data_IF_506614086765
#
_entry.id   IF_506614086765
#
_cell.length_a   1.000
_cell.length_b   1.000
_cell.length_c   1.000
_cell.angle_alpha   90.00
_cell.angle_beta   90.00
_cell.angle_gamma   90.00
#
_symmetry.space_group_name_H-M   'P 1'
#
loop_
_entity.id
_entity.type
_entity.pdbx_description
1 polymer ?
#
# COMPACT_ATOMS: atom_id res chain seq x y z
N UNK A 1 7.70 -8.80 26.38
CA UNK A 1 6.44 -9.25 26.12
C UNK A 1 6.28 -8.87 25.39
N UNK A 2 5.01 -9.01 24.50
CA UNK A 2 4.26 -8.06 23.15
C UNK A 2 3.32 -7.96 23.75
N UNK A 3 3.33 -6.14 23.62
CA UNK A 3 2.12 -5.33 24.78
C UNK A 3 0.84 -5.76 23.83
N UNK A 4 -0.19 -5.96 24.61
CA UNK A 4 -0.91 -6.90 24.61
C UNK A 4 -1.85 -5.64 23.93
N UNK A 5 -2.01 -4.35 24.43
CA UNK A 5 -2.48 -3.53 24.64
C UNK A 5 -2.16 -2.15 23.86
N UNK A 6 -3.45 -1.43 23.05
CA UNK A 6 -3.04 0.19 22.88
C UNK A 6 -2.42 0.91 23.92
N UNK A 7 -1.42 1.31 24.08
CA UNK A 7 -1.25 2.25 25.14
C UNK A 7 -2.41 3.85 24.99
N UNK A 8 -2.39 4.01 26.38
CA UNK A 8 -3.18 5.60 26.15
C UNK A 8 -2.54 6.52 25.46
N UNK A 9 -2.94 7.50 24.60
CA UNK A 9 -1.76 8.79 24.29
C UNK A 9 -1.00 8.73 23.27
N UNK A 10 -1.49 7.48 22.13
CA UNK A 10 -0.32 6.96 21.23
C UNK A 10 -1.27 6.76 19.80
N UNK A 11 0.12 6.75 18.52
CA UNK A 11 -0.47 6.47 17.27
C UNK A 11 0.04 4.77 16.91
N UNK A 12 -1.12 4.62 16.06
CA UNK A 12 -0.50 3.30 15.48
C UNK A 12 -0.84 3.04 14.36
N UNK A 13 0.57 2.81 12.93
CA UNK A 13 -0.52 2.56 11.96
C UNK A 13 -0.60 1.33 11.16
N UNK A 14 -1.82 0.80 11.29
CA UNK A 14 -2.23 -0.48 11.11
C UNK A 14 -2.32 -0.94 9.46
N UNK A 15 -1.53 -1.06 8.72
CA UNK A 15 -1.37 -1.93 7.40
C UNK A 15 -2.41 -2.55 7.32
N UNK A 16 -3.66 -2.35 6.76
CA UNK A 16 -4.78 -3.38 6.26
C UNK A 16 -4.76 -4.58 4.89
N UNK A 17 -3.37 -4.71 4.67
CA UNK A 17 -3.45 -5.44 3.52
C UNK A 17 -4.21 -4.72 1.84
N UNK A 18 -4.12 -5.46 0.86
CA UNK A 18 -4.04 -5.23 -0.24
C UNK A 18 -6.31 -5.12 -0.90
N UNK A 19 -6.95 -5.66 0.22
CA UNK A 19 -8.39 -5.80 -0.41
C UNK A 19 -9.02 -6.89 0.47
N UNK A 20 -8.29 -7.60 0.57
CA UNK A 20 -8.88 -8.40 1.36
C UNK A 20 -9.42 -8.51 2.93
N UNK A 21 -10.34 -8.15 3.62
CA UNK A 21 -10.47 -8.61 4.54
C UNK A 21 -9.59 -9.46 5.80
N UNK A 22 -9.70 -10.75 4.62
CA UNK A 22 -9.08 -11.85 6.02
C UNK A 22 -7.53 -12.03 6.04
N UNK A 23 -6.87 -10.77 5.07
CA UNK A 23 -5.33 -10.39 4.88
C UNK A 23 -5.08 -9.60 5.98
N UNK A 24 -6.06 -9.17 7.04
CA UNK A 24 -5.87 -8.36 8.25
C UNK A 24 -5.06 -9.39 9.26
N UNK A 25 -4.12 -8.52 9.54
CA UNK A 25 -3.10 -9.38 10.99
C UNK A 25 -4.01 -9.53 11.99
N UNK A 26 -3.93 -10.38 12.74
CA UNK A 26 -4.86 -10.46 13.96
C UNK A 26 -4.22 -9.37 15.12
N UNK A 27 -3.36 -8.86 14.94
CA UNK A 27 -2.60 -7.81 15.49
C UNK A 27 -3.33 -6.31 15.09
N UNK A 28 -3.47 -6.46 14.29
CA UNK A 28 -4.06 -4.79 13.13
C UNK A 28 -5.18 -4.96 13.82
N UNK A 29 -6.28 -6.38 13.64
CA UNK A 29 -7.58 -6.31 14.26
C UNK A 29 -8.03 -6.03 15.37
N UNK A 30 -7.10 -6.85 16.21
CA UNK A 30 -7.19 -6.07 17.86
C UNK A 30 -7.15 -4.76 17.96
N UNK A 31 -5.65 -4.09 17.66
CA UNK A 31 -5.75 -2.84 18.07
C UNK A 31 -6.76 -2.02 17.06
N UNK A 32 -6.75 -1.84 15.99
CA UNK A 32 -8.16 -1.23 15.65
C UNK A 32 -9.43 -1.28 16.68
N UNK A 33 -9.68 -2.24 16.78
CA UNK A 33 -10.99 -3.35 17.67
C UNK A 33 -10.96 -1.79 19.51
N UNK A 34 -9.83 -1.88 19.83
CA UNK A 34 -9.10 -0.56 20.72
C UNK A 34 -9.42 0.19 20.60
N UNK A 35 -9.05 1.07 19.08
CA UNK A 35 -8.86 2.36 18.96
C UNK A 35 -10.38 2.92 19.51
N UNK A 36 -9.51 4.41 19.82
CA UNK A 36 -10.66 5.48 20.15
C UNK A 36 -11.20 6.08 18.96
N UNK A 37 -10.06 6.49 18.20
CA UNK A 37 -10.34 7.33 17.12
C UNK A 37 -9.76 6.17 15.74
N UNK A 38 -10.64 5.94 14.63
CA UNK A 38 -9.75 5.80 13.43
C UNK A 38 -9.65 6.45 12.34
N UNK A 39 -8.47 7.29 11.99
CA UNK A 39 -8.12 7.61 10.42
C UNK A 39 -7.46 7.10 9.87
N UNK A 40 -8.20 7.28 8.69
CA UNK A 40 -8.36 6.70 7.38
C UNK A 40 -7.82 7.71 6.41
N UNK A 41 -7.11 7.01 4.91
CA UNK A 41 -6.62 8.37 3.95
C UNK A 41 -7.65 7.96 2.89
N UNK A 42 -8.07 8.81 2.20
CA UNK A 42 -8.84 9.03 1.16
C UNK A 42 -7.83 10.26 0.00
N UNK A 43 -8.17 9.39 -1.53
CA UNK A 43 -7.57 10.44 -2.01
C UNK A 43 -8.58 11.72 -2.63
N UNK A 44 -8.09 12.55 -3.52
CA UNK A 44 -8.82 14.07 -4.12
C UNK A 44 -9.81 13.76 -4.55
N UNK A 45 -10.02 12.47 -5.12
CA UNK A 45 -11.31 12.75 -6.26
C UNK A 45 -12.03 11.24 -5.63
N UNK A 46 -11.83 10.45 -4.51
CA UNK A 46 -12.72 9.60 -3.70
C UNK A 46 -13.58 10.00 -2.59
N UNK A 47 -14.96 9.81 -2.59
CA UNK A 47 -16.14 9.93 -1.20
C UNK A 47 -15.33 8.85 -0.30
N UNK A 48 -14.71 7.86 -0.60
CA UNK A 48 -14.75 6.53 0.06
C UNK A 48 -13.19 6.41 0.19
N UNK A 49 -12.95 5.84 1.36
CA UNK A 49 -11.43 5.25 1.57
C UNK A 49 -11.23 3.63 1.16
N UNK A 50 -10.77 3.11 0.46
CA UNK A 50 -10.36 1.84 -0.03
C UNK A 50 -10.21 0.93 1.53
N UNK A 51 -9.14 1.91 2.45
CA UNK A 51 -8.92 0.95 3.55
C UNK A 51 -9.90 0.85 4.50
N UNK A 52 -10.61 2.05 5.01
CA UNK A 52 -11.91 1.80 5.93
C UNK A 52 -12.85 0.59 5.31
N UNK A 53 -13.04 0.53 3.79
CA UNK A 53 -14.33 -0.35 3.52
C UNK A 53 -13.45 -1.88 4.09
N UNK A 54 -11.95 -2.08 4.19
CA UNK A 54 -11.83 -3.51 4.60
C UNK A 54 -11.61 -3.44 6.01
N UNK A 55 -11.83 -2.60 6.90
CA UNK A 55 -11.91 -2.81 8.55
C UNK A 55 -13.07 -2.52 8.75
N UNK A 56 -14.26 -1.92 8.20
CA UNK A 56 -15.38 -1.57 8.70
C UNK A 56 -16.04 -2.45 9.30
N UNK A 57 -16.05 -3.35 9.14
CA UNK A 57 -16.67 -5.16 10.28
C UNK A 57 -16.03 -5.23 11.47
N UNK A 58 -14.73 -4.35 11.60
CA UNK A 58 -13.74 -4.31 12.47
C UNK A 58 -13.90 -3.35 13.53
N UNK A 59 -14.56 -2.27 12.86
CA UNK A 59 -15.42 -0.58 13.99
C UNK A 59 -16.05 -0.64 14.39
N UNK A 60 -16.75 -0.09 15.21
CA UNK A 60 -17.70 0.20 16.31
C UNK A 60 -17.96 1.40 16.25
N UNK A 61 -18.73 2.06 15.38
CA UNK A 61 -19.04 3.49 15.10
C UNK A 61 -20.23 3.67 16.58
N UNK A 62 -20.53 3.02 17.12
CA UNK A 62 -20.86 4.09 18.78
C UNK A 62 -19.81 4.12 19.52
N UNK A 63 -18.86 3.49 19.69
CA UNK A 63 -17.85 3.81 20.43
C UNK A 63 -16.23 4.39 20.09
N UNK A 64 -16.07 4.48 18.61
CA UNK A 64 -15.00 4.66 17.63
C UNK A 64 -15.50 5.99 16.93
N UNK A 65 -14.61 7.12 17.22
CA UNK A 65 -14.48 7.89 15.91
C UNK A 65 -13.74 7.76 14.63
N UNK A 66 -14.51 7.67 13.40
CA UNK A 66 -14.17 7.73 12.16
C UNK A 66 -13.64 9.13 11.61
N UNK A 67 -12.71 9.12 11.50
CA UNK A 67 -12.10 10.49 10.60
C UNK A 67 -11.49 10.29 9.16
N UNK A 68 -12.03 10.40 8.13
CA UNK A 68 -11.29 10.24 6.72
C UNK A 68 -11.00 11.77 6.18
N UNK A 69 -9.31 11.58 6.06
CA UNK A 69 -8.68 12.59 5.49
C UNK A 69 -8.08 12.61 4.10
N UNK A 70 -8.31 14.18 3.58
CA UNK A 70 -7.85 13.90 2.26
C UNK A 70 -6.28 13.74 2.55
N UNK A 71 -5.62 13.18 1.53
CA UNK A 71 -3.96 12.73 1.30
C UNK A 71 -4.13 13.56 -0.17
N UNK A 72 -3.53 14.64 -0.78
CA UNK A 72 -3.12 15.29 -1.27
C UNK A 72 -2.02 14.03 -2.39
N UNK A 73 -2.54 13.65 -3.22
CA UNK A 73 -1.37 13.25 -4.03
C UNK A 73 -1.14 13.63 -5.51
N UNK A 74 -1.27 14.72 -5.86
CA UNK A 74 -1.27 15.39 -7.47
C UNK A 74 -1.04 17.44 -6.64
N UNK A 75 -1.51 17.26 -6.14
CA UNK A 75 -0.91 18.95 -5.40
C UNK A 75 0.80 19.07 -5.72
N UNK A 76 0.62 20.64 -5.72
CA UNK A 76 2.13 20.86 -5.81
C UNK A 76 2.49 20.71 -4.27
N UNK A 77 3.76 20.52 -4.12
CA UNK A 77 4.64 20.06 -2.98
C UNK A 77 4.24 21.02 -1.77
N UNK A 78 4.04 22.30 -1.45
CA UNK A 78 3.71 22.76 -0.78
C UNK A 78 2.79 22.60 -0.13
N UNK A 79 1.49 22.48 -1.15
CA UNK A 79 0.13 22.17 -0.49
C UNK A 79 -0.02 20.45 0.30
N UNK A 80 0.70 19.43 -0.72
CA UNK A 80 0.92 18.47 0.51
C UNK A 80 1.27 18.41 1.40
N UNK A 81 2.30 18.88 2.05
CA UNK A 81 3.13 19.53 3.25
C UNK A 81 2.49 19.98 4.11
N UNK A 82 1.06 21.14 3.22
CA UNK A 82 0.37 21.18 4.11
C UNK A 82 -0.93 20.76 4.65
N UNK A 83 -0.98 19.60 4.10
CA UNK A 83 -2.30 18.74 4.17
C UNK A 83 -2.02 17.66 5.53
N UNK A 84 -0.86 17.72 5.21
CA UNK A 84 -0.05 16.65 6.37
C UNK A 84 0.32 16.77 7.85
N UNK A 85 1.34 18.29 7.29
CA UNK A 85 1.24 18.94 8.86
C UNK A 85 0.02 19.39 9.45
N UNK A 86 -1.24 19.86 8.69
CA UNK A 86 -2.76 19.68 9.42
C UNK A 86 -3.58 18.65 10.20
N UNK A 87 -3.13 17.39 9.30
CA UNK A 87 -2.96 15.53 10.02
C UNK A 87 -2.49 15.80 10.98
N UNK A 88 -1.45 15.60 10.84
CA UNK A 88 -0.04 15.79 12.27
C UNK A 88 -0.51 16.78 12.95
N UNK A 89 -1.08 17.90 13.23
CA UNK A 89 -1.28 18.55 13.97
C UNK A 89 -2.70 18.16 15.11
N UNK A 90 -3.95 17.67 14.31
CA UNK A 90 -5.06 16.55 14.67
C UNK A 90 -4.40 15.33 15.55
N UNK A 91 -3.50 14.55 14.73
CA UNK A 91 -3.33 13.59 15.49
C UNK A 91 -2.23 13.97 17.05
N UNK A 92 -1.52 14.77 16.57
CA UNK A 92 -1.02 14.96 18.36
C UNK A 92 -1.60 15.72 19.24
N UNK A 93 -2.64 16.22 18.32
CA UNK A 93 -4.01 17.03 19.34
C UNK A 93 -4.94 15.93 20.23
N UNK A 94 -4.91 14.59 19.74
CA UNK A 94 -5.91 13.73 19.72
C UNK A 94 -5.17 12.56 20.89
N UNK A 95 -3.73 12.65 20.39
CA UNK A 95 -3.04 11.77 21.09
C UNK A 95 -2.52 12.73 22.97
N UNK A 96 -2.21 13.93 22.62
CA UNK A 96 -2.49 14.94 24.12
C UNK A 96 -3.73 14.28 24.99
N UNK A 97 -4.66 14.43 24.32
CA UNK A 97 -6.05 13.97 25.12
C UNK A 97 -6.29 12.64 25.52
N UNK A 98 -4.82 12.08 24.79
CA UNK A 98 -5.32 10.59 26.08
C UNK A 98 -5.87 9.57 25.15
N UNK A 99 -6.19 9.83 23.80
CA UNK A 99 -6.73 8.55 23.06
C UNK A 99 -5.61 8.34 22.20
N UNK A 100 -6.53 6.90 22.36
CA UNK A 100 -5.18 5.55 21.20
C UNK A 100 -6.05 5.78 19.56
N UNK A 101 -5.16 6.46 18.98
CA UNK A 101 -5.69 6.70 17.67
C UNK A 101 -4.97 5.69 16.67
N UNK A 102 -5.91 4.99 15.72
CA UNK A 102 -5.28 4.01 14.94
C UNK A 102 -5.20 5.07 13.45
N UNK A 103 -4.31 5.10 12.89
CA UNK A 103 -4.48 4.96 11.01
C UNK A 103 -4.16 3.66 10.25
N UNK A 104 -5.44 3.44 9.58
CA UNK A 104 -5.25 2.65 8.51
C UNK A 104 -4.91 2.86 7.53
N UNK A 105 -3.46 2.40 6.45
CA UNK A 105 -3.60 1.94 5.04
C UNK A 105 -3.16 0.64 4.49
N UNK A 106 -3.46 1.11 3.53
CA UNK A 106 -3.84 0.07 2.28
C UNK A 106 -2.32 -0.39 2.20
N UNK A 107 -2.18 -1.78 2.02
CA UNK A 107 -1.14 -2.54 2.02
C UNK A 107 -0.32 -2.88 3.15
N UNK A 108 0.53 -2.24 3.48
CA UNK A 108 1.89 -2.10 5.20
C UNK A 108 2.60 -0.18 4.61
N UNK A 109 2.54 -0.09 6.07
CA UNK A 109 2.79 1.24 6.13
C UNK A 109 3.96 2.07 5.77
N UNK A 110 4.91 1.03 6.14
CA UNK A 110 6.57 1.15 5.31
C UNK A 110 6.83 0.83 4.13
N UNK A 111 6.16 0.40 3.24
CA UNK A 111 6.34 0.26 1.98
C UNK A 111 5.34 0.79 0.57
N UNK A 112 5.82 1.62 0.72
CA UNK A 112 5.25 2.98 -0.50
C UNK A 112 3.86 3.72 -0.32
N UNK A 113 3.54 3.61 1.15
CA UNK A 113 2.67 4.47 1.72
C UNK A 113 2.83 6.07 1.66
N UNK A 114 1.33 6.53 1.74
CA UNK A 114 1.53 8.05 1.90
C UNK A 114 1.96 8.12 4.04
N UNK A 115 1.65 7.06 4.66
CA UNK A 115 1.86 7.13 6.27
C UNK A 115 3.03 7.68 6.18
N UNK A 116 3.92 7.45 5.01
CA UNK A 116 5.73 7.59 5.75
C UNK A 116 5.58 9.30 5.82
N UNK A 117 4.91 9.93 4.71
CA UNK A 117 5.17 11.69 5.00
C UNK A 117 4.30 11.77 6.35
N UNK A 118 3.08 11.35 6.59
CA UNK A 118 2.54 11.53 8.07
C UNK A 118 3.65 11.36 9.37
N UNK A 119 4.22 10.28 9.11
CA UNK A 119 5.27 10.20 10.38
C UNK A 119 6.33 10.77 10.48
N UNK A 120 6.84 11.29 9.52
CA UNK A 120 7.73 12.22 8.95
C UNK A 120 7.75 13.53 9.72
N UNK A 121 6.25 14.11 9.30
CA UNK A 121 6.15 15.11 9.81
C UNK A 121 5.59 15.35 11.86
N UNK A 122 4.90 14.27 11.89
CA UNK A 122 4.80 13.57 13.45
C UNK A 122 5.89 13.63 14.48
N UNK A 123 6.89 12.80 13.07
CA UNK A 123 8.71 12.78 14.90
C UNK A 123 9.05 14.34 14.33
N UNK A 124 9.30 15.06 13.25
CA UNK A 124 9.77 15.97 13.72
C UNK A 124 9.28 17.57 14.46
N UNK A 125 7.57 17.22 14.48
CA UNK A 125 6.69 18.73 15.61
C UNK A 125 6.63 18.18 16.54
N UNK A 126 6.49 16.59 16.84
CA UNK A 126 5.83 16.07 18.02
C UNK A 126 6.54 14.52 18.36
N UNK A 127 7.81 14.82 18.39
CA UNK A 127 9.21 13.73 19.10
C UNK A 127 8.50 13.21 19.85
N UNK A 128 7.60 13.78 21.38
CA UNK A 128 7.03 13.12 22.44
C UNK A 128 5.91 12.43 21.94
N UNK A 129 5.18 12.13 20.97
CA UNK A 129 3.91 11.58 20.32
C UNK A 129 4.81 9.86 20.47
N UNK A 130 4.14 9.23 21.11
CA UNK A 130 4.49 7.51 21.01
C UNK A 130 3.59 7.23 19.94
N UNK A 131 4.54 6.40 18.45
CA UNK A 131 4.31 6.32 17.50
C UNK A 131 5.01 4.76 17.33
N UNK A 132 4.07 3.99 16.42
CA UNK A 132 4.09 2.23 16.13
C UNK A 132 3.65 1.76 14.84
N UNK A 133 4.15 0.83 14.66
CA UNK A 133 3.87 0.33 12.97
C UNK A 133 3.35 -0.88 13.47
N UNK A 134 1.99 -1.44 12.87
CA UNK A 134 1.57 -2.77 12.69
C UNK A 134 2.03 -3.13 11.23
N UNK A 135 2.85 -3.74 10.74
CA UNK A 135 2.45 -4.50 9.10
C UNK A 135 1.46 -5.27 8.94
N UNK A 136 1.42 -4.68 7.52
CA UNK A 136 0.33 -5.59 6.34
C UNK A 136 0.74 -6.33 5.23
N UNK A 137 -0.18 -7.00 4.91
CA UNK A 137 0.24 -7.81 4.25
C UNK A 137 0.13 -6.63 2.74
N UNK A 138 1.95 -7.02 1.50
CA UNK A 138 1.87 -5.74 0.46
C UNK A 138 1.24 -6.49 -0.71
N UNK A 139 0.55 -5.67 -1.37
CA UNK A 139 0.04 -6.58 -2.97
C UNK A 139 0.96 -7.10 -3.69
N UNK A 140 2.19 -6.44 -3.31
CA UNK A 140 3.60 -7.44 -3.85
C UNK A 140 3.20 -9.33 -3.96
N UNK A 141 2.73 -9.69 -2.46
CA UNK A 141 2.78 -10.96 -1.88
C UNK A 141 1.57 -11.54 -2.32
N UNK A 142 0.54 -10.70 -2.11
CA UNK A 142 -0.37 -10.97 -2.24
C UNK A 142 -0.81 -11.25 -4.06
N UNK A 143 -0.37 -10.46 -4.74
CA UNK A 143 -0.47 -10.53 -6.27
C UNK A 143 0.56 -12.03 -6.82
N UNK A 144 1.73 -12.34 -5.40
CA UNK A 144 2.43 -13.49 -5.84
C UNK A 144 1.71 -14.90 -5.89
N UNK A 145 0.72 -14.81 -4.53
CA UNK A 145 0.16 -15.72 -4.70
C UNK A 145 -1.02 -15.93 -5.21
N UNK A 146 -1.63 -14.75 -5.60
CA UNK A 146 -2.50 -14.84 -6.87
C UNK A 146 -2.46 -15.27 -8.28
N UNK A 147 -1.01 -15.40 -8.54
CA UNK A 147 -0.40 -15.43 -9.75
C UNK A 147 0.35 -17.13 -9.68
N UNK A 148 0.57 -17.37 -8.70
CA UNK A 148 1.09 -18.94 -8.41
C UNK A 148 2.50 -18.73 -9.27
N UNK A 149 3.18 -17.19 -8.89
CA UNK A 149 4.42 -17.00 -8.79
C UNK A 149 5.30 -16.84 -7.89
N UNK A 150 6.30 -17.41 -7.77
CA UNK A 150 7.38 -16.94 -6.68
C UNK A 150 8.00 -16.15 -7.15
N UNK A 151 8.31 -15.05 -6.24
CA UNK A 151 8.87 -13.86 -5.80
C UNK A 151 10.31 -14.18 -5.72
N UNK A 152 10.61 -15.43 -4.99
CA UNK A 152 12.46 -15.83 -5.15
C UNK A 152 12.73 -16.82 -4.48
N UNK A 153 13.22 -17.75 -5.52
CA UNK A 153 13.95 -18.97 -5.17
C UNK A 153 15.99 -19.13 -5.05
N UNK A 154 15.91 -19.50 -3.82
CA UNK A 154 17.17 -19.74 -3.47
C UNK A 154 18.12 -17.95 -3.41
N UNK A 155 18.64 -18.11 -4.52
CA UNK A 155 20.05 -16.98 -4.55
C UNK A 155 18.77 -15.83 -5.68
N UNK A 156 17.48 -15.89 -5.72
CA UNK A 156 16.78 -15.00 -6.96
C UNK A 156 17.00 -13.56 -6.43
N UNK A 157 17.16 -12.46 -6.93
CA UNK A 157 16.73 -10.86 -6.71
C UNK A 157 15.28 -10.85 -6.72
N UNK A 158 15.09 -10.10 -6.03
CA UNK A 158 13.33 -9.07 -6.13
C UNK A 158 13.86 -7.84 -5.68
N UNK A 159 13.60 -7.56 -6.82
CA UNK A 159 13.42 -5.85 -7.26
C UNK A 159 12.28 -5.97 -7.65
N UNK A 160 11.68 -4.63 -6.19
CA UNK A 160 10.31 -3.50 -6.58
C UNK A 160 10.47 -2.48 -7.03
N UNK A 161 9.92 -1.80 -8.46
CA UNK A 161 10.08 -0.38 -8.51
C UNK A 161 8.71 -0.04 -9.09
N UNK A 162 8.47 1.43 -8.89
CA UNK A 162 7.73 2.10 -9.73
C UNK A 162 8.20 2.49 -11.24
N UNK A 163 6.94 2.31 -11.80
CA UNK A 163 6.89 1.91 -13.26
C UNK A 163 6.85 3.18 -13.68
N UNK A 164 6.89 4.24 -12.98
CA UNK A 164 7.07 5.89 -13.04
C UNK A 164 8.72 6.34 -13.08
N UNK A 165 9.35 5.74 -12.80
CA UNK A 165 10.90 5.93 -13.35
C UNK A 165 11.31 6.15 -14.34
N UNK A 166 12.23 7.00 -14.75
CA UNK A 166 12.76 7.25 -16.31
C UNK A 166 12.86 5.56 -16.78
N UNK A 167 13.48 5.67 -18.40
CA UNK A 167 13.32 4.52 -18.81
C UNK A 167 14.73 3.80 -18.83
N UNK A 168 15.76 4.68 -18.68
CA UNK A 168 17.09 4.05 -18.34
C UNK A 168 16.80 3.49 -17.17
N UNK A 169 16.31 3.91 -16.20
CA UNK A 169 16.45 3.32 -14.54
C UNK A 169 15.59 2.10 -14.47
N UNK A 170 14.32 2.32 -15.03
CA UNK A 170 13.35 1.12 -15.44
C UNK A 170 13.75 -0.17 -16.32
N UNK A 171 14.89 0.39 -17.29
CA UNK A 171 15.69 -0.76 -17.79
C UNK A 171 16.57 -1.91 -17.05
N UNK A 172 17.41 -0.93 -16.61
CA UNK A 172 18.46 -1.44 -15.88
C UNK A 172 17.81 -2.50 -14.71
N UNK A 173 16.44 -1.98 -14.29
CA UNK A 173 15.78 -3.03 -13.18
C UNK A 173 15.16 -3.95 -13.95
N UNK A 174 14.78 -4.22 -14.70
CA UNK A 174 14.64 -5.12 -15.72
C UNK A 174 15.76 -6.15 -16.81
N UNK A 175 17.07 -5.53 -16.15
CA UNK A 175 18.27 -6.55 -16.70
C UNK A 175 18.21 -7.05 -15.20
N UNK A 176 18.24 -6.47 -13.99
CA UNK A 176 18.19 -7.44 -13.06
C UNK A 176 17.78 -8.99 -13.26
N UNK A 177 18.96 -9.94 -12.47
CA UNK A 177 17.75 -11.24 -12.34
C UNK A 177 17.47 -11.50 -11.58
N UNK A 178 16.23 -12.55 -11.50
CA UNK A 178 14.92 -13.13 -10.85
C UNK A 178 14.05 -12.62 -11.16
N UNK A 179 13.30 -12.03 -10.05
CA UNK A 179 11.92 -11.20 -10.35
C UNK A 179 11.69 -9.46 -10.13
N UNK A 180 11.10 -8.92 -11.28
CA UNK A 180 11.10 -7.58 -10.82
C UNK A 180 9.56 -7.21 -10.63
N UNK A 181 9.14 -6.16 -9.91
CA UNK A 181 7.46 -6.30 -9.36
C UNK A 181 7.58 -4.39 -9.85
N UNK A 182 6.77 -4.64 -10.72
CA UNK A 182 6.45 -3.19 -11.52
C UNK A 182 5.18 -2.67 -10.72
N UNK A 183 5.22 -1.20 -9.50
CA UNK A 183 4.10 -0.82 -9.46
C UNK A 183 3.98 0.35 -10.41
N UNK A 184 2.40 0.87 -9.55
CA UNK A 184 1.87 2.27 -10.50
C UNK A 184 1.79 2.19 -11.77
N UNK A 185 1.51 1.17 -12.52
CA UNK A 185 1.69 0.61 -13.62
C UNK A 185 0.19 1.13 -14.72
N UNK A 186 -0.48 1.86 -13.98
CA UNK A 186 -2.17 1.85 -14.42
C UNK A 186 -1.92 3.30 -15.67
N UNK A 187 -0.73 4.31 -15.49
CA UNK A 187 -0.87 5.14 -16.31
C UNK A 187 0.28 5.26 -17.20
N UNK A 188 1.32 4.55 -16.95
CA UNK A 188 2.66 4.00 -18.15
C UNK A 188 2.71 2.29 -18.91
N UNK A 189 1.33 1.75 -18.37
CA UNK A 189 1.06 0.49 -19.14
C UNK A 189 1.75 0.19 -20.15
N UNK A 190 0.92 0.93 -21.39
CA UNK A 190 1.80 1.16 -22.65
C UNK A 190 2.94 1.23 -22.79
N UNK A 191 4.02 1.95 -22.03
CA UNK A 191 4.86 2.37 -22.05
C UNK A 191 6.00 1.21 -21.69
N UNK A 192 5.62 0.78 -20.50
CA UNK A 192 6.20 -0.73 -20.19
C UNK A 192 5.62 -1.98 -20.46
N UNK A 193 4.77 -2.01 -21.67
CA UNK A 193 4.32 -3.24 -22.20
C UNK A 193 5.12 -3.41 -23.40
N UNK A 194 5.44 -1.84 -23.91
CA UNK A 194 6.65 -1.96 -25.09
C UNK A 194 8.31 -2.28 -24.94
N UNK A 195 8.47 -1.90 -23.48
CA UNK A 195 9.93 -2.17 -22.97
C UNK A 195 9.73 -3.13 -22.60
N UNK A 196 8.86 -4.38 -21.98
CA UNK A 196 9.03 -5.58 -21.97
C UNK A 196 8.72 -6.53 -23.21
N UNK A 197 7.97 -6.07 -24.20
CA UNK A 197 8.15 -6.54 -25.51
C UNK A 197 9.65 -6.24 -26.25
N UNK A 198 9.95 -5.39 -26.43
CA UNK A 198 11.41 -5.34 -27.17
C UNK A 198 12.47 -6.40 -26.07
N UNK A 199 12.27 -6.37 -24.94
CA UNK A 199 12.96 -7.22 -23.99
C UNK A 199 12.71 -8.41 -24.08
N UNK A 200 11.59 -8.87 -24.97
CA UNK A 200 11.73 -10.12 -24.95
C UNK A 200 10.81 -11.30 -23.62
N UNK A 201 10.42 -10.26 -22.65
CA UNK A 201 9.55 -10.40 -21.34
C UNK A 201 8.72 -10.58 -21.27
N UNK A 202 7.88 -9.97 -22.18
CA UNK A 202 6.28 -10.01 -22.12
C UNK A 202 5.72 -11.39 -21.71
N UNK A 203 5.92 -12.49 -22.16
CA UNK A 203 5.47 -13.17 -22.10
C UNK A 203 5.28 -14.05 -20.93
N UNK A 204 6.74 -13.29 -19.83
CA UNK A 204 7.10 -13.48 -18.55
C UNK A 204 6.40 -12.86 -17.49
N UNK A 205 5.40 -11.98 -17.89
CA UNK A 205 4.97 -10.98 -17.69
C UNK A 205 3.39 -11.24 -17.02
N UNK A 206 2.66 -11.26 -15.95
CA UNK A 206 1.72 -10.96 -15.26
C UNK A 206 1.15 -9.73 -14.88
N UNK A 207 -0.08 -8.89 -14.94
CA UNK A 207 -0.89 -7.88 -14.86
C UNK A 207 -1.59 -8.44 -13.85
N UNK A 208 -1.66 -7.68 -12.76
CA UNK A 208 -2.95 -8.59 -11.77
C UNK A 208 -3.56 -6.85 -11.18
N UNK A 209 -4.20 -6.53 -11.13
CA UNK A 209 -5.51 -5.23 -10.63
C UNK A 209 -5.73 -5.96 -9.40
N UNK A 210 -6.63 -4.32 -8.80
CA UNK A 210 -7.40 -4.28 -7.54
C UNK A 210 -7.37 -5.91 -6.66
N UNK A 211 -6.41 -6.20 -6.07
CA UNK A 211 -6.31 -7.84 -5.50
C UNK A 211 -7.41 -7.73 -3.63
N UNK A 212 -8.19 -8.65 -3.50
CA UNK A 212 -8.72 -9.07 -2.60
C UNK A 212 -10.05 -7.86 -2.84
N UNK A 213 -10.04 -7.03 -4.01
CA UNK A 213 -11.40 -5.91 -4.03
C UNK A 213 -12.11 -6.35 -5.20
N UNK A 214 -13.45 -5.92 -5.23
CA UNK A 214 -14.15 -5.95 -6.41
C UNK A 214 -13.53 -5.45 -7.31
N UNK A 215 -13.71 -6.43 -8.85
CA UNK A 215 -12.91 -6.22 -10.14
C UNK A 215 -11.70 -7.01 -9.94
N UNK A 216 -11.27 -7.66 -8.95
CA UNK A 216 -9.88 -8.31 -9.14
C UNK A 216 -9.59 -9.36 -10.27
N UNK A 217 -8.58 -8.73 -10.95
CA UNK A 217 -8.05 -9.92 -11.98
C UNK A 217 -6.39 -10.11 -12.59
N UNK A 218 -6.38 -11.01 -12.82
CA UNK A 218 -4.79 -12.13 -12.58
C UNK A 218 -5.01 -12.17 -14.56
N UNK A 219 -4.61 -11.20 -14.99
CA UNK A 219 -3.90 -11.67 -16.66
C UNK A 219 -2.36 -11.87 -16.70
N UNK A 220 -2.15 -13.01 -17.23
CA UNK A 220 -0.91 -13.53 -17.15
C UNK A 220 0.02 -13.14 -19.24
N UNK A 221 -1.27 -12.96 -19.73
CA UNK A 221 -0.64 -12.36 -21.34
C UNK A 221 -1.33 -10.67 -20.85
N UNK A 222 0.03 -9.89 -20.98
CA UNK A 222 -0.24 -8.68 -21.28
C UNK A 222 -0.80 -7.89 -22.45
N UNK A 223 -0.79 -9.06 -23.41
CA UNK A 223 -1.87 -8.69 -24.77
C UNK A 223 -3.18 -8.68 -24.51
N UNK A 224 -3.61 -9.07 -23.57
CA UNK A 224 -5.23 -9.36 -23.16
C UNK A 224 -5.70 -8.09 -22.27
N UNK A 225 -4.32 -7.56 -22.27
CA UNK A 225 -5.23 -6.33 -21.17
C UNK A 225 -5.87 -5.29 -21.96
N UNK A 226 -6.74 -4.51 -21.44
CA UNK A 226 -7.79 -4.12 -22.17
C UNK A 226 -7.57 -2.50 -21.50
N UNK A 227 -8.29 -1.29 -22.07
CA UNK A 227 -8.01 -0.29 -21.19
C UNK A 227 -8.77 -0.11 -19.84
N UNK A 228 -10.14 -1.00 -20.07
CA UNK A 228 -10.84 -1.17 -18.92
C UNK A 228 -10.06 -1.68 -17.65
N UNK A 229 -8.81 -2.36 -17.87
CA UNK A 229 -9.09 -3.43 -16.57
C UNK A 229 -7.95 -2.33 -16.16
N UNK A 230 -7.10 -1.50 -16.48
CA UNK A 230 -6.13 -0.17 -16.35
C UNK A 230 -7.07 0.38 -14.58
N UNK A 231 -5.93 0.36 -13.70
CA UNK A 231 -6.59 0.69 -12.12
C UNK A 231 -5.41 1.22 -11.54
N UNK A 232 -5.62 1.87 -10.86
CA UNK A 232 -4.66 2.50 -9.73
C UNK A 232 -4.04 1.57 -9.29
N UNK A 233 -4.48 0.56 -8.61
CA UNK A 233 -4.47 -0.61 -8.10
C UNK A 233 -3.74 -1.83 -8.78
N UNK A 234 -3.23 -1.76 -9.90
CA UNK A 234 -2.36 -2.43 -10.50
C UNK A 234 -0.65 -2.71 -10.24
N UNK A 235 -0.10 -4.05 -10.82
CA UNK A 235 1.37 -3.79 -10.45
C UNK A 235 1.46 -5.25 -11.65
N UNK A 236 2.58 -5.13 -12.32
CA UNK A 236 3.01 -6.52 -13.18
C UNK A 236 4.00 -6.89 -12.28
N UNK A 237 3.87 -8.29 -12.23
CA UNK A 237 4.94 -9.11 -12.08
C UNK A 237 5.90 -9.50 -12.96
N UNK A 238 7.06 -9.41 -13.33
CA UNK A 238 8.26 -9.82 -14.14
C UNK A 238 9.06 -11.42 -13.71
N UNK A 239 8.64 -12.41 -14.24
CA UNK A 239 10.31 -13.14 -13.71
C UNK A 239 10.97 -13.60 -15.07
N UNK A 240 12.43 -13.53 -15.15
CA UNK A 240 13.53 -13.39 -15.92
C UNK A 240 13.66 -15.58 -16.16
N UNK A 241 13.30 -16.04 -15.21
CA UNK A 241 14.17 -17.29 -14.81
C UNK A 241 13.05 -18.42 -14.58
N UNK A 242 13.34 -19.46 -14.91
CA UNK A 242 12.13 -20.81 -14.77
C UNK A 242 13.41 -21.19 -14.59
N UNK A 243 12.96 -21.62 -12.89
CA UNK A 243 14.02 -23.04 -12.90
C UNK A 243 13.43 -24.34 -12.80
N UNK A 244 14.07 -25.11 -13.34
CA UNK A 244 12.97 -26.43 -14.04
C UNK A 244 13.80 -27.06 -12.78
N UNK A 245 13.09 -27.39 -11.74
CA UNK A 245 13.49 -28.18 -10.81
C UNK A 245 13.20 -29.83 -11.26
#
# INVERSE_FOLDING_TARGET
>A
MPESSIGAGCLVAVGVGPGDPELLTLKGVRLLRQADVVITPRGDRSDSSIALSIVESHIDPARQQVLSRVFPMRQPAEQMAAAWREIADEIAGLVHEGKRVVFVTLGDPMFYSTYLYLEEELRSRYPEVPVSTVPGISSVYAAAGKAHLPLGIADDILSVVPSTLPDDRLQAALDLPGTVVLLKVYRSFERVRSLLQQRGLAQRAIFVRRLGLEGEKVIPDLSKVASEDLDYLSLILVRREVHNY
#
